data_IF_754552992365
#
_entry.id   IF_754552992365
#
_cell.length_a   1.000
_cell.length_b   1.000
_cell.length_c   1.000
_cell.angle_alpha   90.00
_cell.angle_beta   90.00
_cell.angle_gamma   90.00
#
_symmetry.space_group_name_H-M   'P 1'
#
loop_
_entity.id
_entity.type
_entity.pdbx_description
1 polymer ?
#
# COMPACT_ATOMS: atom_id res chain seq x y z
N UNK A 1 16.62 14.27 12.31
CA UNK A 1 15.53 13.92 13.42
C UNK A 1 14.10 13.46 12.97
N UNK A 2 13.57 13.05 13.78
CA UNK A 2 12.15 12.64 13.53
C UNK A 2 11.20 13.31 13.28
N UNK A 3 11.37 14.41 13.09
CA UNK A 3 9.50 15.79 13.09
C UNK A 3 9.67 15.33 11.70
N UNK A 4 10.72 15.30 10.77
CA UNK A 4 10.63 15.08 9.05
C UNK A 4 9.59 13.94 8.64
N UNK A 5 9.60 12.80 9.46
CA UNK A 5 9.44 11.32 9.11
C UNK A 5 7.49 11.54 8.90
N UNK A 6 6.80 12.36 8.50
CA UNK A 6 5.51 12.83 8.65
C UNK A 6 4.40 11.52 9.21
N UNK A 7 4.88 12.13 10.44
CA UNK A 7 3.87 11.18 12.19
C UNK A 7 2.69 12.23 11.86
N UNK A 8 1.62 10.88 11.72
CA UNK A 8 0.17 12.01 12.09
C UNK A 8 0.03 12.33 13.44
N UNK A 9 -1.16 13.24 13.44
CA UNK A 9 -1.75 13.46 14.56
C UNK A 9 -2.84 13.00 15.05
N UNK A 10 -3.27 11.88 15.73
CA UNK A 10 -4.21 11.09 15.83
C UNK A 10 -5.84 12.11 16.39
N UNK A 11 -4.90 12.85 16.97
CA UNK A 11 -6.40 13.92 17.47
C UNK A 11 -6.69 15.04 16.23
N UNK A 12 -6.61 15.01 14.96
CA UNK A 12 -6.74 15.83 13.75
C UNK A 12 -7.62 14.57 13.36
N UNK A 13 -8.07 13.78 13.49
CA UNK A 13 -9.12 12.21 13.06
C UNK A 13 -10.10 12.09 13.46
N UNK A 14 -11.13 11.97 12.81
CA UNK A 14 -12.33 11.32 13.81
C UNK A 14 -12.24 9.80 13.45
N UNK A 15 -11.28 9.26 13.88
CA UNK A 15 -11.11 7.88 13.78
C UNK A 15 -10.97 7.35 15.23
N UNK A 16 -10.80 6.44 15.80
CA UNK A 16 -11.12 5.98 16.96
C UNK A 16 -9.44 5.97 17.11
N UNK A 17 -8.90 6.28 18.56
CA UNK A 17 -7.53 6.61 19.04
C UNK A 17 -6.75 6.03 18.69
N UNK A 18 -5.78 5.41 18.80
CA UNK A 18 -4.79 4.54 18.53
C UNK A 18 -5.00 3.65 19.72
N UNK A 19 -4.12 2.11 19.64
CA UNK A 19 -4.23 1.24 21.07
C UNK A 19 -3.01 2.00 21.61
N UNK A 20 -1.68 2.42 20.90
CA UNK A 20 -0.68 2.54 21.20
C UNK A 20 -0.21 4.28 20.96
N UNK A 21 0.63 4.45 21.89
CA UNK A 21 0.70 5.49 22.11
C UNK A 21 2.36 6.07 21.95
N UNK A 22 2.99 6.76 21.80
CA UNK A 22 4.54 7.46 21.79
C UNK A 22 4.77 6.75 23.18
N UNK A 23 6.08 6.32 23.24
CA UNK A 23 6.68 5.73 24.83
C UNK A 23 6.00 4.56 24.76
N UNK A 24 5.09 3.67 24.20
CA UNK A 24 4.61 2.51 24.79
C UNK A 24 5.80 1.54 23.96
N UNK A 25 6.07 0.40 24.95
CA UNK A 25 6.68 -0.84 24.40
C UNK A 25 5.91 -1.96 24.20
N UNK A 26 6.66 -2.73 22.55
CA UNK A 26 5.82 -3.68 22.11
C UNK A 26 6.92 -4.47 22.26
N UNK A 27 6.20 -6.35 22.73
CA UNK A 27 7.23 -7.62 22.74
C UNK A 27 8.40 -7.10 23.24
N UNK A 28 8.76 -5.73 24.48
CA UNK A 28 9.45 -5.45 24.93
C UNK A 28 10.75 -5.39 24.49
N UNK A 29 10.82 -5.03 23.27
CA UNK A 29 11.27 -4.75 22.31
C UNK A 29 11.76 -3.01 21.29
N UNK A 30 10.22 -3.08 20.88
CA UNK A 30 10.00 -2.30 20.01
C UNK A 30 9.35 -0.75 20.56
N UNK A 31 10.17 0.34 21.10
CA UNK A 31 9.42 1.53 21.66
C UNK A 31 8.38 2.35 20.28
N UNK A 32 7.54 2.49 20.67
CA UNK A 32 6.42 3.16 19.66
C UNK A 32 7.44 4.61 19.97
N UNK A 33 7.45 5.53 18.71
CA UNK A 33 7.93 6.96 18.10
C UNK A 33 6.61 7.42 18.06
N UNK A 34 5.40 6.92 17.69
CA UNK A 34 3.98 7.72 16.84
C UNK A 34 3.23 7.15 16.02
N UNK A 35 2.34 7.56 15.30
CA UNK A 35 1.52 7.03 14.55
C UNK A 35 2.32 7.81 13.28
N UNK A 36 2.30 7.24 11.77
CA UNK A 36 2.22 7.38 10.57
C UNK A 36 1.04 7.56 9.71
N UNK A 37 -0.24 6.65 9.95
CA UNK A 37 -1.12 6.20 9.19
C UNK A 37 -2.21 5.64 9.78
N UNK A 38 -3.28 5.70 9.00
CA UNK A 38 -3.96 4.45 9.73
C UNK A 38 -4.85 4.01 8.27
N UNK A 39 -4.68 2.59 8.24
CA UNK A 39 -5.56 1.34 7.24
C UNK A 39 -6.66 0.58 7.30
N UNK A 40 -6.74 0.21 6.13
CA UNK A 40 -8.29 -0.90 6.52
C UNK A 40 -7.96 -1.82 7.75
N UNK A 41 -6.50 -1.91 8.13
CA UNK A 41 -6.26 -2.92 9.20
C UNK A 41 -5.96 -2.00 10.57
N UNK A 42 -6.36 -0.81 10.84
CA UNK A 42 -5.94 0.09 12.11
C UNK A 42 -5.18 0.58 11.83
N UNK A 43 -4.44 1.33 13.25
CA UNK A 43 -2.92 2.62 12.94
C UNK A 43 -1.88 1.85 12.93
N UNK A 44 -1.23 2.16 11.81
CA UNK A 44 0.46 2.06 11.38
C UNK A 44 1.19 2.70 12.37
N UNK A 45 2.03 2.25 13.07
CA UNK A 45 3.14 2.55 13.78
C UNK A 45 4.16 3.26 13.49
N UNK A 46 5.30 3.99 13.72
CA UNK A 46 6.74 4.20 13.85
C UNK A 46 7.25 3.58 15.06
N UNK A 47 8.45 2.83 15.31
CA UNK A 47 8.60 2.20 16.03
C UNK A 47 10.37 2.30 16.29
N UNK A 48 10.56 1.99 17.47
CA UNK A 48 12.28 1.81 17.37
C UNK A 48 12.69 0.66 17.91
N UNK A 49 13.52 -0.48 17.08
CA UNK A 49 14.01 -1.75 17.74
C UNK A 49 15.25 -1.03 18.48
N UNK A 50 15.05 -1.66 19.75
CA UNK A 50 15.72 -1.40 20.90
C UNK A 50 16.95 -2.07 20.94
N UNK A 51 16.54 -3.37 20.33
CA UNK A 51 17.60 -4.30 20.26
C UNK A 51 18.82 -4.42 18.90
N UNK A 52 17.97 -3.67 18.08
CA UNK A 52 19.19 -3.05 16.61
C UNK A 52 19.64 -1.89 16.11
N UNK A 53 20.09 -1.47 17.95
CA UNK A 53 21.27 -0.30 17.32
C UNK A 53 19.84 0.86 17.00
N UNK A 54 18.88 0.60 17.77
CA UNK A 54 17.54 1.81 17.29
C UNK A 54 17.29 2.19 15.89
N UNK A 55 17.16 0.74 14.99
CA UNK A 55 16.53 1.06 13.80
C UNK A 55 15.06 0.94 14.26
N UNK A 56 14.52 2.14 12.83
CA UNK A 56 13.34 2.41 12.68
C UNK A 56 12.59 1.70 11.61
N UNK A 57 11.61 0.98 12.45
CA UNK A 57 10.80 -0.07 11.52
C UNK A 57 9.55 0.70 11.93
N UNK A 58 8.49 -0.23 11.05
CA UNK A 58 7.00 0.28 10.61
C UNK A 58 6.32 -0.86 11.93
N UNK A 59 5.30 -0.77 12.56
CA UNK A 59 4.70 -1.54 12.87
C UNK A 59 3.39 -1.41 12.55
N UNK A 60 2.77 -2.70 11.70
CA UNK A 60 1.35 -2.53 11.12
C UNK A 60 0.68 -4.22 12.05
N UNK A 61 -0.56 -3.00 12.49
CA UNK A 61 -1.27 -4.60 13.13
C UNK A 61 -2.12 -5.23 12.26
N UNK A 62 -1.87 -6.83 12.28
CA UNK A 62 -3.02 -7.81 11.39
C UNK A 62 -4.47 -7.73 12.33
N UNK A 63 -5.18 -7.47 11.48
CA UNK A 63 -6.65 -8.09 11.37
C UNK A 63 -6.57 -9.12 11.92
N UNK A 64 -7.38 -8.95 13.25
CA UNK A 64 -7.97 -10.56 13.65
C UNK A 64 -9.47 -10.06 14.03
N UNK A 65 -10.16 -10.65 13.65
CA UNK A 65 -11.98 -10.53 13.78
C UNK A 65 -11.88 -11.41 15.31
N UNK A 66 -11.19 -11.62 15.74
CA UNK A 66 -11.09 -12.65 16.99
C UNK A 66 -11.71 -14.01 16.69
N UNK A 67 -12.18 -14.46 15.35
CA UNK A 67 -12.21 -15.58 14.81
C UNK A 67 -11.18 -16.37 14.64
N UNK A 68 -11.39 -17.54 15.00
CA UNK A 68 -10.00 -18.67 15.07
C UNK A 68 -9.77 -19.08 13.22
N UNK A 69 -10.59 -18.96 12.40
CA UNK A 69 -10.75 -19.13 11.16
C UNK A 69 -9.50 -17.99 10.21
N UNK A 70 -10.27 -16.70 10.88
CA UNK A 70 -9.43 -15.60 10.41
C UNK A 70 -8.11 -15.16 11.06
N UNK A 71 -7.52 -15.64 12.03
CA UNK A 71 -6.38 -16.34 12.81
C UNK A 71 -5.20 -17.07 11.76
N UNK A 72 -5.90 -17.81 11.27
CA UNK A 72 -5.42 -18.87 10.48
C UNK A 72 -5.09 -18.41 9.24
N UNK A 73 -5.41 -17.69 8.19
CA UNK A 73 -5.66 -17.14 7.25
C UNK A 73 -4.14 -15.86 7.37
N UNK A 74 -4.48 -15.53 8.67
CA UNK A 74 -3.27 -14.41 8.94
C UNK A 74 -1.91 -15.46 9.76
N UNK A 75 -1.85 -16.35 9.99
CA UNK A 75 -1.30 -16.76 9.81
C UNK A 75 -0.19 -17.32 8.53
N UNK A 76 -1.07 -18.04 7.90
CA UNK A 76 -0.52 -18.34 6.28
C UNK A 76 0.01 -16.85 5.83
N UNK A 77 -0.24 -16.01 5.82
CA UNK A 77 -0.39 -14.69 5.57
C UNK A 77 0.92 -14.17 5.60
N UNK A 78 1.48 -14.44 7.26
CA UNK A 78 2.70 -14.42 8.28
C UNK A 78 4.25 -15.52 7.37
N UNK A 79 3.49 -16.26 7.28
CA UNK A 79 4.70 -17.05 6.47
C UNK A 79 4.88 -17.09 5.30
N UNK A 80 4.08 -16.55 4.29
CA UNK A 80 4.28 -16.09 3.12
C UNK A 80 4.83 -14.79 2.98
N UNK A 81 5.09 -14.14 3.87
CA UNK A 81 5.11 -12.61 3.77
C UNK A 81 6.63 -12.55 4.06
N UNK A 82 7.11 -13.46 5.06
CA UNK A 82 8.39 -13.64 5.58
C UNK A 82 9.66 -14.16 4.61
N UNK A 83 8.90 -14.82 3.36
CA UNK A 83 9.62 -15.51 2.50
C UNK A 83 10.16 -14.26 1.25
N UNK A 84 9.34 -13.47 1.37
CA UNK A 84 9.30 -12.42 0.32
C UNK A 84 10.53 -11.35 0.42
N UNK A 85 11.00 -11.50 -0.64
CA UNK A 85 12.42 -10.94 -0.55
C UNK A 85 12.78 -10.21 -2.01
N UNK A 86 12.69 -9.03 -1.90
CA UNK A 86 12.86 -8.15 -3.57
C UNK A 86 13.67 -6.50 -3.11
N UNK A 87 14.46 -6.27 -3.88
CA UNK A 87 14.77 -5.04 -3.65
C UNK A 87 13.68 -3.63 -3.25
N UNK A 88 12.58 -3.66 -4.44
CA UNK A 88 11.51 -3.08 -4.89
C UNK A 88 10.34 -3.09 -3.67
N UNK A 89 10.41 -4.16 -2.44
CA UNK A 89 9.18 -4.54 -1.73
C UNK A 89 9.49 -4.57 -0.40
N UNK A 90 8.98 -3.79 0.32
CA UNK A 90 9.34 -3.23 1.86
C UNK A 90 9.39 -5.03 2.69
N UNK A 91 10.74 -5.31 3.11
CA UNK A 91 10.92 -6.07 3.87
C UNK A 91 10.02 -6.36 4.95
N UNK A 92 9.79 -7.52 5.73
CA UNK A 92 8.92 -7.89 6.69
C UNK A 92 10.26 -8.75 7.73
N UNK A 93 10.67 -7.78 8.46
CA UNK A 93 11.48 -8.61 9.70
C UNK A 93 11.20 -9.29 10.76
N UNK A 94 10.10 -9.37 11.12
CA UNK A 94 9.69 -9.87 12.19
C UNK A 94 8.07 -10.24 12.11
N UNK A 95 7.38 -11.17 12.73
CA UNK A 95 5.61 -10.90 13.56
C UNK A 95 5.89 -11.09 14.98
N UNK A 96 5.33 -10.18 15.32
CA UNK A 96 5.28 -10.22 17.24
C UNK A 96 3.71 -10.44 17.77
N UNK A 97 3.26 -10.89 18.55
CA UNK A 97 2.44 -10.98 19.25
C UNK A 97 2.39 -9.69 20.42
N UNK A 98 1.04 -9.61 20.64
CA UNK A 98 0.98 -8.45 21.87
C UNK A 98 -0.73 -8.19 22.26
N UNK A 99 -1.08 -8.04 23.42
CA UNK A 99 -1.98 -8.58 24.02
C UNK A 99 -3.47 -7.50 23.76
N UNK A 100 -2.77 -6.61 23.25
CA UNK A 100 -3.64 -5.29 22.38
C UNK A 100 -3.91 -5.20 20.93
N UNK A 101 -3.77 -6.35 20.30
CA UNK A 101 -4.27 -6.82 18.74
C UNK A 101 -4.07 -7.85 18.91
N UNK A 102 -5.17 -8.47 18.33
CA UNK A 102 -5.76 -9.93 18.40
C UNK A 102 -4.69 -10.83 17.73
N UNK A 103 -4.47 -10.10 16.16
CA UNK A 103 -3.72 -11.23 15.29
C UNK A 103 -2.29 -10.97 15.49
N UNK A 104 -1.50 -9.46 16.88
CA UNK A 104 -0.33 -9.66 16.57
C UNK A 104 -0.30 -8.25 15.51
N UNK A 105 1.65 -7.78 15.56
CA UNK A 105 1.95 -6.88 14.46
C UNK A 105 3.09 -7.90 13.12
N UNK A 106 3.12 -7.07 12.15
CA UNK A 106 3.91 -7.30 11.58
C UNK A 106 5.24 -6.22 11.44
N UNK A 107 6.23 -6.30 11.74
CA UNK A 107 7.46 -5.50 11.98
C UNK A 107 8.18 -5.31 10.39
N UNK A 108 7.88 -4.36 10.27
CA UNK A 108 8.52 -3.68 8.57
C UNK A 108 9.51 -3.08 8.75
N UNK A 109 10.13 -3.31 7.74
CA UNK A 109 11.28 -2.03 6.88
C UNK A 109 10.17 -0.68 6.70
N UNK A 110 10.78 0.41 7.48
CA UNK A 110 10.78 1.90 7.05
C UNK A 110 11.54 2.55 6.29
N UNK A 111 10.74 2.85 5.39
CA UNK A 111 10.75 3.46 4.27
C UNK A 111 10.82 5.13 4.37
N UNK A 112 12.10 5.64 4.09
CA UNK A 112 11.76 7.48 4.44
C UNK A 112 11.23 7.61 2.99
N UNK A 113 10.31 8.71 2.83
CA UNK A 113 10.00 8.75 1.59
C UNK A 113 8.77 9.51 1.45
N UNK A 114 7.99 10.29 0.61
CA UNK A 114 6.78 10.68 0.12
C UNK A 114 6.48 9.72 -0.64
N UNK A 115 4.92 9.05 -0.28
CA UNK A 115 3.92 8.17 -1.28
C UNK A 115 3.90 9.18 -2.81
N UNK A 116 3.91 8.33 -3.77
CA UNK A 116 3.78 9.07 -5.22
C UNK A 116 2.33 9.64 -5.19
N UNK A 117 1.29 9.26 -4.04
CA UNK A 117 0.11 10.19 -4.04
C UNK A 117 0.78 11.52 -3.22
N UNK A 118 1.13 11.59 -2.34
CA UNK A 118 2.00 12.90 -1.69
C UNK A 118 3.03 13.84 -3.45
N UNK A 119 3.94 12.72 -4.01
CA UNK A 119 4.45 13.94 -5.11
C UNK A 119 3.75 14.15 -5.70
N UNK A 120 2.68 13.50 -6.20
CA UNK A 120 1.18 14.02 -7.15
C UNK A 120 1.01 15.28 -6.76
N UNK A 121 0.61 15.42 -5.67
CA UNK A 121 -0.50 16.47 -4.91
C UNK A 121 0.90 17.75 -4.84
N UNK A 122 1.89 17.49 -5.08
CA UNK A 122 3.26 18.58 -5.39
C UNK A 122 3.42 19.08 -6.95
N UNK A 123 2.94 18.30 -7.62
CA UNK A 123 3.20 18.70 -9.00
C UNK A 123 2.53 19.84 -9.83
N UNK A 124 2.82 20.54 -10.52
CA UNK A 124 1.78 21.73 -10.99
C UNK A 124 0.50 20.45 -11.84
N UNK A 125 -0.06 21.46 -11.90
CA UNK A 125 -1.80 20.90 -12.28
C UNK A 125 -2.20 19.49 -11.02
N UNK A 126 -1.05 19.02 -9.97
CA UNK A 126 -1.42 17.81 -9.34
C UNK A 126 -1.52 16.66 -10.46
N UNK A 127 -0.62 16.69 -11.26
CA UNK A 127 -0.41 15.53 -11.97
C UNK A 127 0.84 15.57 -12.28
N UNK A 128 1.48 14.03 -12.89
CA UNK A 128 2.68 13.88 -13.19
C UNK A 128 2.78 14.04 -14.83
N UNK A 129 3.68 14.09 -15.05
CA UNK A 129 4.28 14.22 -16.08
C UNK A 129 4.45 12.22 -17.35
N UNK A 130 3.30 12.02 -18.12
CA UNK A 130 3.60 10.98 -18.50
C UNK A 130 4.56 10.15 -18.52
N UNK A 131 5.54 10.86 -19.15
CA UNK A 131 7.13 9.83 -19.19
C UNK A 131 7.88 9.63 -17.38
N UNK A 132 7.47 10.99 -16.51
CA UNK A 132 7.82 10.45 -15.56
C UNK A 132 7.08 9.02 -14.75
N UNK A 133 5.56 9.61 -14.70
CA UNK A 133 4.78 8.60 -14.51
C UNK A 133 4.57 6.75 -14.65
N UNK A 134 5.21 6.84 -16.20
CA UNK A 134 5.78 5.55 -16.42
C UNK A 134 7.42 5.02 -16.15
N UNK A 135 8.00 5.81 -15.60
CA UNK A 135 9.62 5.35 -15.06
C UNK A 135 9.10 5.17 -14.11
N UNK A 136 8.33 5.48 -13.46
CA UNK A 136 7.96 5.33 -11.45
C UNK A 136 7.15 3.82 -11.87
N UNK A 137 6.27 3.38 -12.54
CA UNK A 137 5.67 1.88 -13.34
C UNK A 137 6.58 1.23 -13.04
N UNK A 138 7.53 1.53 -14.60
CA UNK A 138 8.44 0.44 -14.84
C UNK A 138 9.77 0.10 -14.02
N UNK A 139 9.88 0.93 -13.08
CA UNK A 139 10.75 0.60 -11.94
C UNK A 139 9.92 -0.47 -10.79
N UNK A 140 8.44 -0.63 -10.60
CA UNK A 140 7.79 -1.46 -10.03
C UNK A 140 7.49 -2.67 -10.74
N UNK A 141 7.62 -2.77 -11.73
CA UNK A 141 6.66 -4.19 -12.68
C UNK A 141 7.76 -5.65 -12.36
N UNK A 142 8.83 -5.47 -12.13
CA UNK A 142 10.13 -6.59 -11.34
C UNK A 142 9.37 -6.98 -10.10
N UNK A 143 8.78 -6.21 -8.98
CA UNK A 143 8.15 -6.27 -7.93
C UNK A 143 6.60 -7.43 -8.13
N UNK A 144 6.25 -6.92 -9.32
CA UNK A 144 5.37 -7.52 -9.55
C UNK A 144 5.02 -8.96 -10.14
N UNK A 145 5.98 -9.20 -11.16
CA UNK A 145 6.84 -9.98 -11.81
C UNK A 145 7.02 -11.10 -10.70
N UNK A 146 7.87 -11.02 -9.64
CA UNK A 146 8.92 -11.61 -8.69
C UNK A 146 7.40 -12.16 -7.98
N UNK A 147 6.22 -11.36 -7.42
CA UNK A 147 4.84 -11.94 -7.01
C UNK A 147 4.42 -13.09 -7.85
N UNK A 148 4.01 -12.68 -8.86
CA UNK A 148 3.56 -13.59 -9.95
C UNK A 148 3.66 -15.13 -10.08
N UNK A 149 4.93 -15.23 -10.54
CA UNK A 149 6.04 -16.27 -10.59
C UNK A 149 6.10 -16.96 -9.45
N UNK A 150 5.20 -16.68 -8.16
CA UNK A 150 5.28 -17.54 -6.99
C UNK A 150 3.52 -17.13 -6.29
N UNK A 151 2.72 -17.52 -7.50
CA UNK A 151 1.55 -17.73 -8.09
C UNK A 151 0.65 -16.80 -6.83
N UNK A 152 1.35 -15.34 -6.62
CA UNK A 152 0.28 -14.56 -5.70
C UNK A 152 0.40 -12.99 -6.44
N UNK A 153 -0.53 -12.57 -6.08
CA UNK A 153 -0.83 -11.08 -6.82
C UNK A 153 -0.75 -9.64 -5.75
N UNK A 154 -0.68 -8.83 -5.76
CA UNK A 154 -0.43 -7.36 -5.22
C UNK A 154 -1.71 -7.22 -4.65
N UNK A 155 -2.53 -7.13 -5.49
CA UNK A 155 -4.03 -6.57 -6.01
C UNK A 155 -4.54 -4.93 -5.08
N UNK A 156 -3.07 -4.46 -4.86
CA UNK A 156 -3.68 -2.57 -4.28
C UNK A 156 -2.52 -2.28 -4.76
N UNK A 157 -1.70 -2.60 -6.23
CA UNK A 157 -1.12 -1.30 -6.47
C UNK A 157 -1.74 0.08 -6.75
N UNK A 158 -1.41 0.98 -6.03
CA UNK A 158 -1.97 2.21 -6.03
C UNK A 158 -0.80 3.41 -5.65
N UNK A 159 -1.05 4.66 -6.08
CA UNK A 159 -0.05 5.26 -5.46
C UNK A 159 0.09 6.10 -4.12
N UNK A 160 -0.51 5.35 -3.29
CA UNK A 160 -0.69 5.52 -1.61
C UNK A 160 0.24 4.92 -1.39
N UNK A 161 0.44 3.40 -2.01
CA UNK A 161 1.67 1.98 -1.33
C UNK A 161 2.90 2.24 -1.97
N UNK A 162 2.98 3.34 -3.08
CA UNK A 162 4.59 3.50 -4.04
C UNK A 162 5.13 4.22 -3.11
N UNK A 163 6.40 4.56 -2.29
CA UNK A 163 7.55 4.94 -1.66
C UNK A 163 8.42 5.41 -2.63
N UNK A 164 8.97 6.51 -3.28
CA UNK A 164 9.65 7.14 -3.55
C UNK A 164 10.97 7.44 -2.74
N UNK A 165 11.73 7.21 -2.86
CA UNK A 165 13.23 7.66 -2.49
C UNK A 165 14.40 8.26 -3.27
N UNK A 166 15.62 8.78 -2.79
CA UNK A 166 16.18 9.34 -3.63
C UNK A 166 16.57 8.44 -4.81
N UNK A 167 17.30 7.34 -4.15
CA UNK A 167 18.05 6.07 -4.67
C UNK A 167 16.61 4.73 -5.25
N UNK A 168 15.45 4.74 -4.93
CA UNK A 168 14.71 3.64 -5.27
C UNK A 168 13.29 3.87 -5.16
N UNK A 169 12.72 3.27 -5.74
CA UNK A 169 11.16 3.01 -5.28
C UNK A 169 10.59 1.88 -4.61
N UNK A 170 9.76 1.72 -3.62
CA UNK A 170 9.31 0.71 -2.41
C UNK A 170 7.96 0.39 -2.68
N UNK A 171 7.17 -1.08 -2.90
CA UNK A 171 6.01 -1.07 -2.48
C UNK A 171 6.00 -1.14 -1.28
N UNK A 172 5.01 -0.72 -0.41
CA UNK A 172 5.12 -0.77 1.00
C UNK A 172 3.92 -1.42 1.57
N UNK A 173 2.66 -1.57 1.15
CA UNK A 173 2.11 -2.72 1.23
C UNK A 173 1.45 -3.87 1.14
N UNK A 174 1.98 -4.96 2.00
CA UNK A 174 1.70 -6.09 1.01
C UNK A 174 0.02 -6.91 2.11
N UNK A 175 -0.43 -6.08 2.57
CA UNK A 175 -1.67 -6.71 3.34
C UNK A 175 -2.47 -7.22 2.50
N UNK A 176 -2.71 -6.67 0.83
CA UNK A 176 -3.64 -7.19 0.10
C UNK A 176 -2.87 -8.57 -0.69
N UNK A 177 -1.71 -8.97 -0.76
CA UNK A 177 -1.11 -9.84 -1.31
C UNK A 177 -1.96 -10.64 -1.15
N UNK A 178 -2.87 -12.02 -1.99
CA UNK A 178 -3.07 -13.24 -2.06
C UNK A 178 -2.81 -14.39 -2.95
N UNK A 179 -3.13 -15.43 -2.72
CA UNK A 179 -3.25 -16.45 -4.23
C UNK A 179 -3.82 -15.82 -5.56
N UNK A 180 -3.73 -16.24 -6.59
CA UNK A 180 -4.19 -16.26 -7.56
C UNK A 180 -5.27 -17.12 -7.74
N UNK A 181 -6.50 -16.64 -7.48
CA UNK A 181 -7.80 -17.26 -7.34
C UNK A 181 -8.29 -17.35 -6.44
N UNK A 182 -8.04 -16.74 -5.38
CA UNK A 182 -8.04 -16.88 -4.05
C UNK A 182 -9.81 -16.42 -4.02
N UNK A 183 -10.74 -17.33 -3.06
CA UNK A 183 -12.00 -16.39 -3.13
C UNK A 183 -12.21 -16.70 -1.50
N UNK A 184 -12.87 -15.38 -0.99
CA UNK A 184 -13.30 -15.10 0.07
C UNK A 184 -13.45 -13.44 0.29
N UNK A 185 -12.22 -12.91 1.32
CA UNK A 185 -11.84 -11.55 0.96
C UNK A 185 -11.81 -10.69 -0.06
N UNK A 186 -12.25 -9.86 -0.62
CA UNK A 186 -11.95 -8.76 -2.13
C UNK A 186 -10.74 -7.65 -1.41
N UNK A 187 -10.22 -7.96 -1.17
CA UNK A 187 -8.61 -7.14 -0.67
C UNK A 187 -8.61 -5.82 -2.11
N UNK A 188 -8.21 -5.30 -1.54
CA UNK A 188 -7.79 -3.81 -2.60
C UNK A 188 -8.51 -2.31 -2.17
N UNK A 189 -8.14 -1.06 -2.89
CA UNK A 189 -8.99 -0.02 -2.90
C UNK A 189 -10.13 0.19 -4.19
N UNK A 190 -10.96 0.38 -3.66
CA UNK A 190 -12.35 1.00 -4.51
C UNK A 190 -11.40 1.66 -5.40
N UNK A 191 -12.10 1.55 -6.80
CA UNK A 191 -11.62 2.74 -8.04
C UNK A 191 -10.40 2.33 -8.72
N UNK A 192 -9.71 1.65 -7.80
CA UNK A 192 -8.33 0.72 -8.89
C UNK A 192 -8.44 -0.44 -8.78
N UNK A 193 -9.25 -1.66 -8.01
CA UNK A 193 -9.82 -2.73 -8.41
C UNK A 193 -10.32 -3.20 -9.51
N UNK A 194 -9.78 -4.16 -10.00
CA UNK A 194 -10.30 -5.04 -11.62
C UNK A 194 -12.28 -5.39 -11.77
N UNK A 195 -12.80 -4.92 -12.29
CA UNK A 195 -14.20 -5.24 -11.83
C UNK A 195 -14.56 -6.91 -11.85
N UNK A 196 -14.08 -7.85 -12.14
CA UNK A 196 -14.17 -9.37 -12.42
C UNK A 196 -13.20 -9.80 -11.24
N UNK A 197 -12.63 -9.68 -10.48
CA UNK A 197 -12.08 -9.96 -9.18
C UNK A 197 -13.31 -10.45 -8.15
N UNK A 198 -14.25 -9.53 -8.04
CA UNK A 198 -15.72 -9.88 -7.85
C UNK A 198 -16.47 -11.28 -7.74
N UNK A 199 -16.03 -11.45 -8.84
CA UNK A 199 -16.55 -13.05 -9.81
C UNK A 199 -15.72 -14.20 -9.83
N UNK A 200 -14.51 -13.64 -10.40
CA UNK A 200 -13.31 -14.59 -10.85
C UNK A 200 -12.36 -14.79 -9.91
N UNK A 201 -12.08 -13.84 -8.58
CA UNK A 201 -11.29 -14.25 -8.40
C UNK A 201 -9.90 -13.14 -8.77
N UNK A 202 -8.90 -12.85 -8.11
CA UNK A 202 -7.69 -12.01 -8.16
C UNK A 202 -6.90 -13.22 -9.16
N UNK A 203 -6.46 -12.09 -10.39
CA UNK A 203 -5.52 -12.77 -10.85
C UNK A 203 -4.50 -11.55 -11.25
N UNK A 204 -3.22 -12.17 -12.15
CA UNK A 204 -2.25 -11.18 -13.21
C UNK A 204 -3.00 -10.08 -13.78
N UNK A 205 -4.06 -10.47 -14.76
CA UNK A 205 -4.65 -9.67 -15.22
C UNK A 205 -5.27 -8.64 -14.40
N UNK A 206 -5.64 -8.95 -12.91
CA UNK A 206 -6.41 -8.34 -12.13
C UNK A 206 -5.25 -6.50 -11.74
N UNK A 207 -3.87 -7.32 -11.28
CA UNK A 207 -3.07 -6.68 -11.17
C UNK A 207 -2.58 -5.58 -12.21
N UNK A 208 -2.11 -6.10 -13.33
CA UNK A 208 -1.83 -4.99 -14.72
C UNK A 208 -3.51 -4.25 -14.68
N UNK A 209 -4.60 -4.54 -14.54
CA UNK A 209 -5.25 -3.49 -14.58
C UNK A 209 -5.29 -2.43 -13.00
N UNK A 210 -4.76 -2.90 -11.97
CA UNK A 210 -4.42 -1.92 -10.99
C UNK A 210 -3.46 -1.15 -11.78
N UNK A 211 -2.64 -1.49 -12.19
CA UNK A 211 -1.12 -0.77 -12.65
C UNK A 211 -1.78 0.73 -13.27
N UNK A 212 -2.76 -0.56 -14.47
CA UNK A 212 -3.34 0.96 -15.61
C UNK A 212 -4.03 2.06 -14.89
N UNK A 213 -4.61 1.77 -13.81
CA UNK A 213 -5.43 2.44 -12.73
C UNK A 213 -4.78 3.69 -12.06
N UNK A 214 -3.41 2.96 -12.15
CA UNK A 214 -2.20 3.78 -11.26
C UNK A 214 -2.04 4.90 -11.77
N UNK A 215 -1.66 4.45 -13.07
CA UNK A 215 -0.68 5.31 -14.08
C UNK A 215 -1.75 6.43 -14.75
N UNK A 216 -3.20 6.36 -14.50
CA UNK A 216 -4.19 7.08 -15.10
C UNK A 216 -4.25 7.80 -13.56
N UNK A 217 -4.50 7.50 -12.46
CA UNK A 217 -4.82 8.22 -10.99
C UNK A 217 -3.02 8.91 -11.03
N UNK A 218 -2.08 8.93 -11.63
CA UNK A 218 -1.14 9.40 -12.00
C UNK A 218 -0.86 11.01 -12.70
N UNK A 219 -1.59 10.57 -13.95
CA UNK A 219 -1.13 11.77 -14.77
C UNK A 219 -2.36 12.37 -15.51
N UNK A 220 -3.69 11.98 -15.04
CA UNK A 220 -4.83 12.26 -15.00
C UNK A 220 -5.50 12.83 -13.96
N UNK A 221 -6.97 13.85 -13.65
CA UNK A 221 -7.54 14.27 -13.08
C UNK A 221 -8.71 13.69 -13.02
N UNK A 222 -8.67 12.16 -12.88
CA UNK A 222 -9.87 11.43 -12.84
C UNK A 222 -11.08 11.89 -11.74
N UNK A 223 -12.16 11.54 -12.62
CA UNK A 223 -13.22 11.80 -11.26
C UNK A 223 -13.26 10.87 -10.48
N UNK A 224 -14.00 11.49 -8.98
CA UNK A 224 -14.35 11.14 -8.00
C UNK A 224 -15.83 10.95 -7.47
N UNK A 225 -16.15 9.80 -6.96
CA UNK A 225 -17.83 9.40 -6.77
C UNK A 225 -17.16 9.02 -5.19
N UNK A 226 -18.32 9.34 -4.76
CA UNK A 226 -18.03 8.35 -3.30
C UNK A 226 -16.89 8.51 -2.25
N UNK A 227 -15.80 9.37 -2.60
CA UNK A 227 -14.45 9.14 -2.37
C UNK A 227 -13.38 8.48 -2.93
N UNK A 228 -13.57 7.60 -3.70
CA UNK A 228 -13.14 6.84 -4.48
C UNK A 228 -13.04 7.48 -6.07
N UNK A 229 -11.98 7.11 -6.54
CA UNK A 229 -11.82 6.83 -8.31
C UNK A 229 -13.45 6.53 -9.19
N UNK A 230 -13.91 7.04 -9.65
CA UNK A 230 -15.29 6.41 -10.96
C UNK A 230 -14.58 5.40 -11.46
N UNK A 231 -15.40 4.48 -11.85
CA UNK A 231 -15.15 3.28 -13.22
C UNK A 231 -14.76 4.03 -14.21
N UNK A 232 -13.82 3.64 -14.96
CA UNK A 232 -13.50 4.41 -16.63
C UNK A 232 -12.57 5.09 -16.48
N UNK A 233 -12.29 5.61 -17.43
CA UNK A 233 -11.60 7.02 -17.51
C UNK A 233 -12.48 7.95 -18.02
N UNK A 234 -12.43 9.14 -17.74
CA UNK A 234 -13.09 10.36 -18.15
C UNK A 234 -12.72 10.39 -19.50
N UNK A 235 -13.96 10.92 -20.45
CA UNK A 235 -13.67 11.27 -21.69
C UNK A 235 -12.88 12.44 -22.22
N UNK A 236 -12.89 12.31 -23.47
CA UNK A 236 -11.85 13.51 -24.26
C UNK A 236 -12.21 15.07 -24.05
N UNK A 237 -13.59 14.84 -23.55
CA UNK A 237 -14.08 16.24 -23.61
C UNK A 237 -14.19 16.79 -22.16
N UNK A 238 -13.72 15.80 -20.91
CA UNK A 238 -13.38 15.99 -19.74
C UNK A 238 -12.09 15.92 -18.94
N UNK A 239 -11.00 15.77 -19.81
CA UNK A 239 -9.47 15.41 -19.80
C UNK A 239 -8.64 16.19 -20.81
N UNK A 240 -8.21 17.06 -21.30
CA UNK A 240 -7.83 17.59 -22.47
C UNK A 240 -6.12 16.61 -22.67
N UNK A 241 -5.52 15.98 -22.15
CA UNK A 241 -4.69 14.94 -22.07
C UNK A 241 -5.11 14.20 -23.15
N UNK A 242 -6.77 13.81 -23.10
CA UNK A 242 -7.17 12.79 -23.70
C UNK A 242 -7.51 13.52 -25.04
N UNK A 243 -7.85 14.51 -25.19
CA UNK A 243 -8.04 15.25 -26.83
C UNK A 243 -6.20 15.54 -27.25
N UNK A 244 -5.76 15.54 -26.90
CA UNK A 244 -4.14 15.74 -27.36
C UNK A 244 -3.83 14.22 -27.90
N UNK A 245 -4.32 13.16 -27.43
CA UNK A 245 -3.78 11.93 -28.14
C UNK A 245 -4.99 10.90 -28.65
N UNK A 246 -5.80 11.63 -28.97
CA UNK A 246 -7.02 11.29 -29.42
C UNK A 246 -6.48 10.45 -30.63
N UNK A 247 -5.38 10.68 -31.74
CA UNK A 247 -5.40 10.06 -32.73
C UNK A 247 -4.46 8.90 -32.43
N UNK A 248 -3.99 8.04 -31.20
CA UNK A 248 -3.64 7.06 -31.08
C UNK A 248 -4.59 6.41 -30.21
N UNK A 249 -5.52 6.30 -29.53
CA UNK A 249 -6.66 6.05 -29.42
C UNK A 249 -7.82 5.25 -30.59
N UNK A 250 -7.60 5.77 -31.67
CA UNK A 250 -8.61 5.86 -32.92
C UNK A 250 -7.70 4.47 -34.05
N UNK A 251 -6.90 3.75 -33.41
CA UNK A 251 -6.00 3.12 -34.01
C UNK A 251 -6.45 1.46 -33.92
#
# INVERSE_FOLDING_TARGET
PIKETGLMDPATTNLEPPLLKEGDIVANQYKILGVVAHGGMGWIYLAQDQNVSGRVVVLKGLIGSGNPHDIGAAIAEREFLADITHPVIVKAYNFIDDPRVAAGFIVMEYVPGPSLRKRRQEQPGGVFAIDIAIGYILETLPALEYLHARGVVYNDFKPDNIIVTEDQVKLIDLGAVTGIGAFGYIFGTKGFQAPEVATEGPSVASDIYTVGRTLAAMTINMPKKDGAYAPGLPGPDEEPLFAQYLSYYRL
#
